data_IF_353217389140
#
_entry.id   IF_353217389140
#
_cell.length_a   1.000
_cell.length_b   1.000
_cell.length_c   1.000
_cell.angle_alpha   90.00
_cell.angle_beta   90.00
_cell.angle_gamma   90.00
#
_symmetry.space_group_name_H-M   'P 1'
#
loop_
_entity.id
_entity.type
_entity.pdbx_description
1 polymer ?
#
# COMPACT_ATOMS: atom_id res chain seq x y z
N UNK A 1 -23.59 2.15 20.09
CA UNK A 1 -22.84 1.06 19.58
C UNK A 1 -21.57 1.52 20.47
N UNK A 2 -20.57 0.27 20.80
CA UNK A 2 -19.33 0.27 21.50
C UNK A 2 -18.58 1.12 20.69
N UNK A 3 -17.66 2.14 21.12
CA UNK A 3 -16.38 3.18 20.95
C UNK A 3 -15.22 2.05 20.35
N UNK A 4 -14.71 2.60 19.45
CA UNK A 4 -13.54 1.93 18.55
C UNK A 4 -12.42 2.91 18.87
N UNK A 5 -10.93 2.19 18.84
CA UNK A 5 -9.93 2.71 19.50
C UNK A 5 -9.26 2.38 17.39
N UNK A 6 -8.86 3.21 16.80
CA UNK A 6 -8.22 2.62 15.61
C UNK A 6 -6.92 3.05 15.78
N UNK A 7 -5.84 2.30 15.26
CA UNK A 7 -4.17 2.56 14.89
C UNK A 7 -4.87 3.23 13.29
N UNK A 8 -3.79 4.33 12.71
CA UNK A 8 -3.63 4.88 11.45
C UNK A 8 -2.27 4.99 11.47
N UNK A 9 -1.60 3.87 10.70
CA UNK A 9 -0.31 4.23 10.29
C UNK A 9 0.14 5.06 8.98
N UNK A 10 1.13 5.69 8.75
CA UNK A 10 2.01 7.10 7.82
C UNK A 10 1.31 8.45 7.92
N UNK A 11 0.93 8.35 9.30
CA UNK A 11 0.82 9.70 10.33
C UNK A 11 0.92 11.29 8.79
N UNK A 12 2.17 11.16 8.14
CA UNK A 12 2.74 12.14 7.45
C UNK A 12 2.21 12.06 6.03
N UNK A 13 1.55 11.04 5.12
CA UNK A 13 0.59 11.39 4.02
C UNK A 13 -0.27 11.70 4.09
N UNK A 14 -0.43 12.42 2.75
CA UNK A 14 -1.53 13.62 2.59
C UNK A 14 -2.77 13.16 2.62
N UNK A 15 -3.55 11.74 2.60
CA UNK A 15 -4.45 11.50 2.57
C UNK A 15 -4.70 11.08 4.16
N UNK A 16 -4.27 10.97 4.55
CA UNK A 16 -4.51 10.78 6.42
C UNK A 16 -5.14 12.06 7.43
N UNK A 17 -4.92 13.01 7.17
CA UNK A 17 -6.00 14.01 7.38
C UNK A 17 -7.66 14.14 7.03
N UNK A 18 -8.04 13.79 6.02
CA UNK A 18 -9.09 13.12 5.69
C UNK A 18 -9.73 12.12 5.87
N UNK A 19 -8.70 11.31 5.94
CA UNK A 19 -9.14 9.72 7.11
C UNK A 19 -9.64 9.69 8.56
N UNK A 20 -8.76 10.57 9.07
CA UNK A 20 -8.79 11.10 10.35
C UNK A 20 -10.36 11.64 11.00
N UNK A 21 -10.44 12.81 9.84
CA UNK A 21 -11.98 13.53 10.03
C UNK A 21 -12.54 12.54 10.11
N UNK A 22 -12.78 11.61 8.77
CA UNK A 22 -13.94 10.84 8.43
C UNK A 22 -14.21 9.89 9.26
N UNK A 23 -13.30 8.99 10.56
CA UNK A 23 -13.45 8.67 11.20
C UNK A 23 -13.95 9.21 13.17
N UNK A 24 -13.55 10.82 13.14
CA UNK A 24 -13.82 11.31 13.92
C UNK A 24 -15.15 11.94 13.10
N UNK A 25 -15.54 12.07 12.71
CA UNK A 25 -17.22 13.03 12.25
C UNK A 25 -18.05 11.36 11.29
N UNK A 26 -17.92 10.32 11.76
CA UNK A 26 -18.78 9.21 11.26
C UNK A 26 -20.24 9.35 11.88
N UNK A 27 -20.32 10.18 12.64
CA UNK A 27 -22.38 10.50 12.80
C UNK A 27 -22.30 8.98 13.90
N UNK A 28 -21.75 7.96 14.09
CA UNK A 28 -22.22 6.57 14.37
C UNK A 28 -21.68 6.43 15.71
N UNK A 29 -20.42 6.70 16.18
CA UNK A 29 -19.95 6.39 17.23
C UNK A 29 -18.51 7.19 17.45
N UNK A 30 -18.32 6.93 18.61
CA UNK A 30 -16.81 8.03 18.91
C UNK A 30 -15.49 6.67 18.74
N UNK A 31 -14.59 7.60 17.94
CA UNK A 31 -13.47 6.94 17.17
C UNK A 31 -12.26 6.81 17.82
N UNK A 32 -11.53 6.75 18.83
CA UNK A 32 -10.17 7.45 19.21
C UNK A 32 -9.59 6.79 18.04
N UNK A 33 -8.11 7.80 17.10
CA UNK A 33 -7.71 7.25 16.74
C UNK A 33 -5.99 7.40 17.04
N UNK A 34 -5.54 6.71 17.40
CA UNK A 34 -3.50 6.14 17.51
C UNK A 34 -2.95 6.74 16.11
N UNK A 35 -2.16 7.63 15.89
CA UNK A 35 -1.19 7.60 14.78
C UNK A 35 -0.19 6.95 15.26
N UNK A 36 0.27 6.40 13.86
CA UNK A 36 2.29 6.02 14.25
C UNK A 36 2.84 6.47 12.44
N UNK A 37 4.27 7.10 12.93
CA UNK A 37 4.88 7.68 11.63
C UNK A 37 6.27 6.90 11.99
N UNK A 38 6.79 6.76 10.67
CA UNK A 38 8.42 7.41 10.52
C UNK A 38 9.24 8.39 11.31
N UNK A 39 8.34 9.53 11.00
CA UNK A 39 8.27 10.72 10.92
C UNK A 39 7.95 11.05 12.38
N UNK A 40 9.58 12.22 13.11
CA UNK A 40 8.59 12.32 14.27
C UNK A 40 7.52 13.55 14.64
N UNK A 41 7.42 14.61 13.26
CA UNK A 41 6.63 15.46 12.97
C UNK A 41 5.81 15.04 11.88
N UNK A 42 5.02 14.73 12.02
CA UNK A 42 4.28 14.13 10.65
C UNK A 42 2.77 15.13 10.83
N UNK A 43 2.67 15.19 9.64
CA UNK A 43 1.03 16.40 8.80
C UNK A 43 0.04 16.00 9.95
N UNK A 44 -0.40 14.95 10.43
CA UNK A 44 -1.64 14.52 11.17
C UNK A 44 -1.12 14.22 12.93
N UNK A 45 -0.17 14.50 13.32
CA UNK A 45 0.51 14.10 14.77
C UNK A 45 -0.66 15.41 15.48
N UNK A 46 -0.57 16.52 15.35
CA UNK A 46 -1.70 17.03 15.92
C UNK A 46 -3.52 16.92 16.00
N UNK A 47 -3.38 15.72 15.01
CA UNK A 47 -4.84 15.60 14.95
C UNK A 47 -5.68 14.26 15.54
N UNK A 48 -4.38 13.17 16.08
CA UNK A 48 -4.52 12.21 16.55
C UNK A 48 -4.79 12.10 17.72
N UNK A 49 -5.22 11.42 18.71
CA UNK A 49 -5.48 11.54 19.89
C UNK A 49 -4.56 10.89 21.04
N UNK A 50 -3.27 10.00 20.11
CA UNK A 50 -2.07 9.10 20.42
C UNK A 50 -1.19 9.86 19.44
N UNK A 51 -0.17 9.03 19.45
CA UNK A 51 1.23 9.41 18.83
C UNK A 51 2.55 8.72 18.88
N UNK A 52 2.76 7.51 18.21
CA UNK A 52 4.49 7.07 18.52
C UNK A 52 4.90 7.40 16.63
N UNK A 53 6.38 7.37 17.41
CA UNK A 53 7.56 6.90 16.93
C UNK A 53 7.60 5.54 16.30
N UNK A 54 7.80 5.30 15.02
CA UNK A 54 7.81 3.89 14.21
C UNK A 54 8.97 4.05 13.57
N UNK A 55 9.70 2.88 13.65
CA UNK A 55 11.08 2.57 12.42
C UNK A 55 10.03 2.40 10.81
N UNK A 56 10.51 2.20 9.71
CA UNK A 56 10.20 2.04 8.60
C UNK A 56 9.49 0.44 8.22
N UNK A 57 8.86 0.58 7.39
CA UNK A 57 7.95 -0.57 7.91
C UNK A 57 8.93 -1.85 7.26
N UNK A 58 10.23 -1.86 6.15
CA UNK A 58 11.19 -2.88 6.65
C UNK A 58 11.98 -2.90 7.37
N UNK A 59 12.20 -2.25 8.97
CA UNK A 59 12.69 -2.96 9.97
C UNK A 59 12.21 -3.80 10.29
N UNK A 60 13.60 -4.72 10.82
CA UNK A 60 12.49 -6.20 11.76
C UNK A 60 11.75 -6.33 12.52
N UNK A 61 11.86 -5.13 13.19
CA UNK A 61 11.13 -5.04 14.69
C UNK A 61 9.67 -4.17 14.31
N UNK A 62 9.14 -3.90 13.21
CA UNK A 62 8.48 -2.81 13.37
C UNK A 62 7.09 -3.82 13.63
N UNK A 63 6.65 -4.73 13.53
CA UNK A 63 5.07 -5.60 13.21
C UNK A 63 5.37 -5.79 15.04
N UNK A 64 6.52 -6.12 15.85
CA UNK A 64 6.24 -6.25 17.25
C UNK A 64 6.73 -4.85 17.86
N UNK A 65 7.01 -3.51 17.20
CA UNK A 65 6.61 -2.45 18.03
C UNK A 65 5.19 -1.77 17.54
N UNK A 66 4.05 -2.03 16.52
CA UNK A 66 3.10 -1.89 16.57
C UNK A 66 1.92 -3.18 17.11
N UNK A 67 2.34 -4.29 17.14
CA UNK A 67 1.69 -5.04 18.17
C UNK A 67 1.82 -4.62 19.73
N UNK A 68 2.99 -4.17 20.22
CA UNK A 68 2.94 -3.34 21.45
C UNK A 68 2.26 -2.13 21.60
N UNK A 69 2.32 -1.33 21.15
CA UNK A 69 1.69 -0.21 20.63
C UNK A 69 0.31 -0.59 20.51
N UNK A 70 -0.81 -1.54 20.11
CA UNK A 70 -1.66 -2.19 19.93
C UNK A 70 -2.18 -2.75 20.89
N UNK A 71 -1.49 -3.07 21.97
CA UNK A 71 -1.51 -3.64 23.00
C UNK A 71 -1.95 -2.71 24.13
N UNK A 72 -1.30 -1.54 24.19
CA UNK A 72 -0.99 -0.48 24.95
C UNK A 72 -1.99 -0.07 25.07
N UNK A 73 -2.17 0.57 23.79
CA UNK A 73 -3.85 1.42 23.29
C UNK A 73 -4.88 0.65 23.44
N UNK A 74 -5.19 -0.56 23.15
CA UNK A 74 -6.35 -1.33 23.57
C UNK A 74 -7.13 -1.18 21.78
N UNK A 75 -6.20 -1.17 20.79
CA UNK A 75 -6.93 -0.67 19.39
C UNK A 75 -7.04 -2.24 18.98
N UNK A 76 -8.55 -1.59 18.30
CA UNK A 76 -9.91 -2.62 17.66
C UNK A 76 -9.54 -2.72 16.08
N UNK A 77 -8.99 -1.69 15.69
CA UNK A 77 -8.90 -1.82 13.85
C UNK A 77 -7.74 -1.44 13.87
N UNK A 78 -6.52 -1.63 12.81
CA UNK A 78 -5.71 -1.51 12.33
C UNK A 78 -5.88 -1.10 10.76
N UNK A 79 -5.44 0.05 10.71
CA UNK A 79 -6.02 0.62 9.04
C UNK A 79 -4.78 1.71 8.74
N UNK A 80 -3.78 0.90 7.83
CA UNK A 80 -2.84 1.12 7.00
C UNK A 80 -2.37 2.26 6.12
N UNK A 81 -2.21 2.96 6.18
CA UNK A 81 -1.56 4.43 5.55
C UNK A 81 -0.68 4.40 4.52
N UNK A 82 -0.03 3.08 4.19
CA UNK A 82 0.65 2.77 2.75
C UNK A 82 1.04 1.58 2.53
N UNK A 83 0.74 1.06 1.48
CA UNK A 83 1.10 -0.25 0.60
C UNK A 83 2.62 -1.19 1.39
N UNK A 84 3.70 -0.39 1.59
CA UNK A 84 5.05 -0.71 2.20
C UNK A 84 4.59 -1.55 2.90
N UNK A 85 3.72 -1.35 3.96
CA UNK A 85 3.74 -2.27 5.33
C UNK A 85 2.86 -3.12 5.20
N UNK A 86 0.98 -3.32 4.42
CA UNK A 86 0.62 -4.12 3.80
C UNK A 86 1.16 -5.91 4.11
N UNK A 87 2.52 -6.04 3.10
CA UNK A 87 3.08 -7.17 2.92
C UNK A 87 3.55 -7.50 4.27
N UNK A 88 4.64 -6.85 5.42
CA UNK A 88 4.61 -7.16 6.65
C UNK A 88 3.41 -7.50 7.49
N UNK A 89 2.10 -6.92 7.28
CA UNK A 89 1.14 -6.97 8.30
C UNK A 89 0.90 -8.14 8.18
N UNK A 90 0.37 -8.12 6.68
CA UNK A 90 -0.58 -9.55 6.57
C UNK A 90 0.04 -10.81 6.90
N UNK A 91 1.65 -10.86 6.51
CA UNK A 91 2.35 -12.15 7.47
C UNK A 91 2.46 -12.45 8.73
N UNK A 92 1.79 -11.48 9.70
CA UNK A 92 2.07 -11.64 10.93
C UNK A 92 0.50 -11.60 11.00
N UNK A 93 -0.66 -11.74 10.36
CA UNK A 93 -2.05 -11.34 10.54
C UNK A 93 -2.64 -12.11 11.89
N UNK A 94 -2.40 -13.26 12.23
CA UNK A 94 -2.42 -14.21 13.38
C UNK A 94 -2.24 -13.61 14.43
N UNK A 95 -0.89 -13.19 14.73
CA UNK A 95 -0.46 -12.03 15.51
C UNK A 95 -1.60 -11.10 16.32
N UNK A 96 -2.03 -10.53 15.28
CA UNK A 96 -2.58 -9.12 15.39
C UNK A 96 -3.99 -9.89 15.94
N UNK A 97 -4.70 -10.55 15.05
CA UNK A 97 -5.86 -11.80 15.91
C UNK A 97 -5.79 -11.97 16.61
N UNK A 98 -5.21 -12.77 17.45
CA UNK A 98 -4.29 -12.97 18.33
C UNK A 98 -5.12 -12.01 19.83
N UNK A 99 -4.48 -11.25 19.55
CA UNK A 99 -4.80 -9.79 20.22
C UNK A 99 -5.81 -9.02 20.19
N UNK A 100 -6.64 -9.45 19.26
CA UNK A 100 -7.79 -8.60 19.15
C UNK A 100 -8.32 -8.00 18.61
N UNK A 101 -7.00 -7.07 17.10
CA UNK A 101 -7.16 -6.69 16.45
C UNK A 101 -7.60 -6.64 14.97
N UNK A 102 -8.35 -6.07 14.31
CA UNK A 102 -8.86 -6.13 13.21
C UNK A 102 -7.86 -5.64 12.20
N UNK A 103 -6.69 -6.18 11.24
CA UNK A 103 -6.16 -4.92 10.09
C UNK A 103 -6.99 -5.25 8.81
N UNK A 104 -7.31 -3.97 8.56
CA UNK A 104 -7.95 -3.22 7.46
C UNK A 104 -7.45 -3.22 6.40
N UNK A 105 -7.21 -5.30 5.55
CA UNK A 105 -6.70 -5.31 4.60
C UNK A 105 -6.87 -6.37 4.28
N UNK A 106 -6.65 -6.75 2.91
CA UNK A 106 -7.13 -8.40 2.50
C UNK A 106 -6.38 -9.47 2.85
N UNK A 107 -6.55 -10.13 2.29
CA UNK A 107 -5.82 -11.83 2.56
C UNK A 107 -3.97 -11.89 1.79
N UNK A 108 -3.35 -12.59 2.41
CA UNK A 108 -2.15 -12.76 1.72
C UNK A 108 -2.28 -12.59 0.43
N UNK A 109 -3.13 -14.49 -0.06
CA UNK A 109 -3.13 -14.25 -1.94
C UNK A 109 -3.82 -12.77 -2.42
N UNK A 110 -4.71 -12.13 -2.10
CA UNK A 110 -5.01 -11.18 -3.06
C UNK A 110 -3.88 -9.60 -2.97
N UNK A 111 -2.99 -9.61 -1.38
CA UNK A 111 -2.12 -8.83 -1.58
C UNK A 111 -1.65 -9.39 -2.70
N UNK A 112 -1.04 -10.38 -2.46
CA UNK A 112 0.34 -10.59 -3.16
C UNK A 112 -0.14 -10.63 -4.94
N UNK A 113 -1.55 -10.85 -5.41
CA UNK A 113 -1.90 -10.85 -7.01
C UNK A 113 -1.73 -9.02 -6.80
N UNK A 114 -2.79 -8.23 -5.70
CA UNK A 114 -2.78 -6.76 -6.00
C UNK A 114 -1.26 -6.07 -6.22
N UNK A 115 -0.33 -6.57 -5.47
CA UNK A 115 1.23 -6.10 -5.15
C UNK A 115 1.75 -6.53 -7.15
N UNK A 116 1.44 -7.44 -7.41
CA UNK A 116 2.12 -7.86 -8.61
C UNK A 116 1.24 -7.25 -9.82
N UNK A 117 1.99 -6.34 -10.75
CA UNK A 117 0.55 -6.09 -11.98
C UNK A 117 0.45 -7.18 -13.09
N UNK A 118 2.09 -7.62 -13.41
CA UNK A 118 1.44 -9.48 -14.13
C UNK A 118 0.65 -10.28 -13.60
N UNK A 119 0.80 -10.49 -12.64
CA UNK A 119 -0.31 -11.62 -11.58
C UNK A 119 -1.59 -10.91 -11.55
N UNK A 120 -1.78 -9.60 -11.46
CA UNK A 120 -3.29 -8.81 -11.65
C UNK A 120 -3.82 -8.87 -13.19
N UNK A 121 -2.82 -8.88 -14.30
CA UNK A 121 -3.33 -8.74 -15.59
C UNK A 121 -3.87 -9.79 -15.99
N UNK A 122 -3.27 -11.13 -15.22
CA UNK A 122 -3.73 -12.48 -15.60
C UNK A 122 -4.83 -12.74 -14.96
N UNK A 123 -4.56 -12.57 -13.74
CA UNK A 123 -6.27 -13.13 -12.72
C UNK A 123 -7.07 -12.24 -13.30
N UNK A 124 -7.12 -11.39 -13.58
CA UNK A 124 -8.31 -9.95 -14.21
C UNK A 124 -8.56 -10.78 -16.00
N UNK A 125 -8.04 -11.06 -16.66
CA UNK A 125 -7.66 -11.76 -18.12
C UNK A 125 -8.37 -13.33 -17.70
N UNK A 126 -8.41 -14.53 -17.01
CA UNK A 126 -8.88 -15.48 -16.39
C UNK A 126 -9.96 -15.22 -16.04
N UNK A 127 -10.45 -14.23 -15.57
CA UNK A 127 -11.75 -14.03 -15.38
C UNK A 127 -12.69 -13.12 -16.38
N UNK A 128 -12.23 -13.56 -17.89
CA UNK A 128 -13.01 -12.47 -18.52
C UNK A 128 -12.98 -10.98 -18.43
N UNK A 129 -12.22 -10.30 -17.41
CA UNK A 129 -12.00 -8.55 -17.54
C UNK A 129 -11.06 -8.23 -18.29
N UNK A 130 -11.52 -7.45 -19.50
CA UNK A 130 -10.55 -6.64 -19.62
C UNK A 130 -9.15 -6.20 -19.34
N UNK A 131 -7.75 -6.05 -20.19
CA UNK A 131 -6.49 -5.63 -19.07
C UNK A 131 -6.25 -5.19 -20.60
N UNK A 132 -5.36 -3.69 -20.40
CA UNK A 132 -4.26 -3.36 -21.05
C UNK A 132 -3.08 -4.48 -22.04
N UNK A 133 -2.76 -4.54 -23.38
CA UNK A 133 -1.86 -5.41 -24.11
C UNK A 133 -0.83 -5.36 -22.83
N UNK A 134 0.00 -6.50 -23.17
CA UNK A 134 0.89 -6.19 -22.40
C UNK A 134 1.82 -7.58 -23.08
N UNK A 135 3.53 -7.33 -22.68
CA UNK A 135 4.53 -7.94 -22.60
C UNK A 135 5.69 -8.27 -21.69
N UNK A 136 5.26 -9.57 -21.39
CA UNK A 136 6.59 -9.73 -19.86
C UNK A 136 8.03 -9.20 -20.08
N UNK A 137 8.66 -9.10 -19.60
CA UNK A 137 10.09 -8.56 -19.62
C UNK A 137 10.85 -8.81 -18.61
N UNK A 138 11.95 -10.15 -18.88
CA UNK A 138 12.92 -10.71 -17.72
C UNK A 138 14.37 -10.07 -18.37
N UNK A 139 14.69 -10.51 -19.42
CA UNK A 139 15.94 -9.67 -20.53
C UNK A 139 16.13 -8.58 -21.18
N UNK A 140 17.17 -7.66 -21.40
CA UNK A 140 17.00 -7.27 -22.34
C UNK A 140 16.66 -7.38 -23.91
N UNK A 141 16.78 -8.43 -24.39
CA UNK A 141 16.47 -9.61 -25.33
C UNK A 141 14.64 -9.36 -25.08
N UNK A 142 14.20 -9.41 -24.24
CA UNK A 142 12.52 -9.50 -24.12
C UNK A 142 12.00 -8.41 -24.11
N UNK A 143 12.92 -6.72 -23.85
CA UNK A 143 12.65 -5.63 -24.21
C UNK A 143 12.92 -5.53 -25.26
N UNK A 144 13.72 -6.08 -26.16
CA UNK A 144 13.67 -5.10 -27.62
C UNK A 144 12.62 -6.44 -28.21
N UNK A 145 12.30 -6.90 -28.72
CA UNK A 145 11.37 -8.15 -29.07
C UNK A 145 9.85 -7.31 -28.58
N UNK A 146 9.66 -7.37 -27.09
CA UNK A 146 8.75 -6.45 -26.33
C UNK A 146 7.59 -5.24 -27.24
N UNK A 147 8.88 -4.33 -27.20
CA UNK A 147 8.95 -3.16 -28.30
C UNK A 147 8.52 -3.42 -29.50
N UNK A 148 8.78 -4.32 -29.91
CA UNK A 148 8.61 -4.26 -31.44
C UNK A 148 7.18 -5.00 -31.59
N UNK A 149 7.01 -6.12 -30.87
CA UNK A 149 4.85 -6.73 -30.60
C UNK A 149 4.20 -5.87 -29.96
N UNK A 150 4.69 -4.48 -28.90
CA UNK A 150 3.99 -3.70 -29.08
C UNK A 150 3.79 -2.38 -30.07
N UNK A 151 4.16 -2.59 -31.28
CA UNK A 151 4.46 -1.58 -32.49
C UNK A 151 5.65 -0.56 -32.33
N UNK A 152 6.56 -0.14 -31.44
CA UNK A 152 7.85 0.68 -31.61
C UNK A 152 8.14 0.19 -32.46
N UNK A 153 8.82 1.07 -33.71
CA UNK A 153 8.73 2.66 -33.57
C UNK A 153 7.75 3.64 -33.32
N UNK A 154 6.80 2.55 -33.99
CA UNK A 154 5.36 3.73 -34.41
C UNK A 154 4.71 3.94 -33.83
N UNK A 155 4.08 3.81 -32.34
CA UNK A 155 3.45 3.65 -31.20
C UNK A 155 4.69 3.64 -30.21
N UNK A 156 4.42 5.00 -28.83
CA UNK A 156 4.74 4.74 -27.63
C UNK A 156 4.94 3.71 -27.00
N UNK A 157 5.80 3.32 -26.32
CA UNK A 157 5.56 1.96 -25.48
C UNK A 157 5.68 2.74 -23.69
N UNK A 158 4.87 1.99 -23.00
CA UNK A 158 5.27 1.94 -21.57
C UNK A 158 5.97 0.99 -20.94
N UNK A 159 7.06 1.06 -20.48
CA UNK A 159 8.08 0.34 -19.20
C UNK A 159 7.29 0.68 -18.06
N UNK A 160 7.07 -0.50 -16.99
CA UNK A 160 6.79 -0.91 -15.90
C UNK A 160 7.27 -1.66 -15.24
N UNK A 161 7.65 -1.35 -13.73
CA UNK A 161 8.37 -2.02 -12.71
C UNK A 161 6.90 -2.65 -12.03
N UNK A 162 7.39 -4.46 -12.49
CA UNK A 162 6.01 -5.30 -12.01
C UNK A 162 5.13 -5.29 -10.59
N UNK A 163 6.21 -4.90 -9.67
CA UNK A 163 6.23 -4.81 -8.34
C UNK A 163 6.63 -2.96 -7.83
N UNK A 164 5.90 -2.40 -8.59
CA UNK A 164 6.31 -0.88 -8.03
C UNK A 164 4.95 -0.10 -7.67
N UNK A 165 5.06 0.84 -7.26
CA UNK A 165 3.92 2.10 -6.74
C UNK A 165 4.60 3.36 -6.61
N UNK A 166 3.34 3.97 -6.87
CA UNK A 166 3.81 5.76 -7.03
C UNK A 166 4.24 6.36 -7.84
N UNK A 167 3.82 5.39 -9.13
CA UNK A 167 4.69 5.91 -10.71
C UNK A 167 6.42 5.63 -10.65
N UNK A 168 6.82 5.08 -9.34
CA UNK A 168 8.41 4.72 -9.56
C UNK A 168 8.73 3.74 -10.76
N UNK A 169 9.98 4.16 -10.93
CA UNK A 169 10.21 3.34 -12.56
C UNK A 169 9.47 2.76 -13.50
N UNK A 170 8.20 3.66 -14.17
CA UNK A 170 7.38 4.03 -15.11
C UNK A 170 8.44 5.01 -16.14
N UNK A 171 8.39 4.17 -17.25
CA UNK A 171 9.07 4.91 -18.66
C UNK A 171 8.30 5.35 -19.41
N UNK A 172 8.18 6.23 -20.35
CA UNK A 172 7.58 6.01 -21.71
C UNK A 172 8.36 5.95 -22.82
N UNK A 173 8.82 4.77 -23.64
CA UNK A 173 9.73 5.03 -24.56
C UNK A 173 9.35 5.39 -26.30
N UNK A 174 9.43 6.72 -26.43
CA UNK A 174 8.28 7.26 -27.30
C UNK A 174 9.92 7.39 -28.41
N UNK A 175 9.92 7.20 -29.83
CA UNK A 175 10.76 7.43 -30.73
C UNK A 175 10.82 9.37 -31.02
N UNK A 176 9.73 9.58 -31.30
CA UNK A 176 9.73 10.77 -31.66
C UNK A 176 9.88 12.15 -30.57
N UNK A 177 10.57 12.00 -29.17
CA UNK A 177 10.91 12.52 -28.14
C UNK A 177 12.32 12.20 -27.77
N UNK A 178 13.37 13.78 -28.12
CA UNK A 178 14.40 13.68 -28.18
C UNK A 178 14.46 13.61 -26.37
N UNK A 179 15.62 12.49 -25.77
CA UNK A 179 16.02 12.50 -25.03
C UNK A 179 16.50 13.41 -24.43
N UNK A 180 16.28 14.35 -23.05
CA UNK A 180 16.54 15.76 -22.35
C UNK A 180 16.76 14.67 -20.97
#
# INVERSE_FOLDING_TARGET
>A
MKDLTVLISASGSPSIPGIIACFKNNGERKIRVVGVDMSDEPSARYMVDAFYHVPAATHPDYCNILLDICKKEHVDIYFPGVSAEVSALVKRWDDFKRIGVTLSVSNSNSVDVANNKLKTYQMLAEAGIPVPEYYPVHTVNDFVEGCKYMGYPQKPVCLKIVNGSGSRGVRIIDANKSRY
#
